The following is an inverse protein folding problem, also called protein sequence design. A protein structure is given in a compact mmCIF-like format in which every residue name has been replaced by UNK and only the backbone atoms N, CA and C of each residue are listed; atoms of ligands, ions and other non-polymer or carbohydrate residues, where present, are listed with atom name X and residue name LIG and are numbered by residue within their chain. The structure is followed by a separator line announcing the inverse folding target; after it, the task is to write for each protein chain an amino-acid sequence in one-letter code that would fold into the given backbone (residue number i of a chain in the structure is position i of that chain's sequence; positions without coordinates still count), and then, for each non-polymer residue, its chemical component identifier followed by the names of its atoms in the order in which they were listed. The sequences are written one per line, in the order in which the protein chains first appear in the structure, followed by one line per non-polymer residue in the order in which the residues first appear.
data_IF_828715039269
#
_entry.id   IF_828715039269
#
_cell.length_a   1.000
_cell.length_b   1.000
_cell.length_c   1.000
_cell.angle_alpha   90.00
_cell.angle_beta   90.00
_cell.angle_gamma   90.00
#
_symmetry.space_group_name_H-M   'P 1'
#
loop_
_entity.id
_entity.type
_entity.pdbx_description
1 polymer ?
#
# COMPACT_ATOMS: atom_id res chain seq x y z
N UNK A 1 12.88 1.50 28.75
CA UNK A 1 12.80 2.44 27.47
C UNK A 1 13.27 2.12 25.73
N UNK A 2 13.07 1.17 25.35
CA UNK A 2 13.62 0.80 24.12
C UNK A 2 12.42 0.12 23.21
N UNK A 3 11.18 -0.32 24.07
CA UNK A 3 9.84 -0.32 23.12
C UNK A 3 8.74 0.01 22.58
N UNK A 4 9.09 1.83 22.78
CA UNK A 4 8.03 2.56 22.00
C UNK A 4 8.38 3.13 21.18
N UNK A 5 9.56 2.64 20.21
CA UNK A 5 9.76 3.08 18.58
C UNK A 5 9.42 1.72 17.74
N UNK A 6 8.61 1.21 18.25
CA UNK A 6 8.18 -0.66 17.46
C UNK A 6 7.00 -0.22 16.57
N UNK A 7 5.97 0.96 17.15
CA UNK A 7 4.47 1.22 16.71
C UNK A 7 4.11 2.94 16.40
N UNK A 8 5.38 3.35 15.73
CA UNK A 8 4.97 4.22 14.98
C UNK A 8 4.16 3.56 13.69
N UNK A 9 2.67 3.51 13.81
CA UNK A 9 2.00 3.15 12.97
C UNK A 9 1.89 4.53 11.56
N UNK A 10 3.00 4.25 10.86
CA UNK A 10 3.37 5.50 9.69
C UNK A 10 2.25 4.67 9.09
N UNK A 11 0.92 5.01 9.15
CA UNK A 11 0.13 4.91 8.25
C UNK A 11 0.13 5.13 6.38
N UNK A 12 1.42 5.51 6.35
CA UNK A 12 1.79 6.19 4.95
C UNK A 12 2.63 4.64 4.47
N UNK A 13 3.17 4.54 3.21
CA UNK A 13 3.67 3.80 1.91
C UNK A 13 4.98 3.07 2.61
N UNK A 14 5.03 1.95 2.51
CA UNK A 14 6.16 1.27 3.21
C UNK A 14 7.62 1.95 2.89
N UNK A 15 8.59 1.77 3.46
CA UNK A 15 9.75 2.89 3.14
C UNK A 15 10.76 1.81 2.33
N UNK A 16 10.48 0.38 1.34
CA UNK A 16 11.07 -0.38 0.21
C UNK A 16 10.17 0.32 -0.64
N UNK A 17 9.14 0.98 -0.86
CA UNK A 17 8.10 1.17 -1.93
C UNK A 17 8.33 2.47 -2.22
N UNK A 18 8.92 3.60 -1.22
CA UNK A 18 9.05 4.88 -0.87
C UNK A 18 10.54 5.22 -2.10
N UNK A 19 11.23 4.59 -1.76
CA UNK A 19 13.02 4.27 -2.24
C UNK A 19 12.79 3.53 -3.62
N UNK A 20 11.78 2.93 -3.66
CA UNK A 20 11.71 2.02 -5.28
C UNK A 20 11.18 3.49 -6.00
N UNK A 21 10.12 3.86 -5.57
CA UNK A 21 9.71 5.22 -6.63
C UNK A 21 10.29 6.09 -6.80
N UNK A 22 11.27 6.60 -5.22
CA UNK A 22 11.83 8.24 -5.73
C UNK A 22 13.01 7.26 -6.74
N UNK A 23 13.83 6.59 -6.79
CA UNK A 23 14.58 6.07 -7.92
C UNK A 23 14.08 6.04 -9.34
N UNK A 24 12.86 5.74 -9.61
CA UNK A 24 12.42 5.40 -10.64
C UNK A 24 11.51 7.42 -10.89
N UNK A 25 11.54 7.97 -10.45
CA UNK A 25 11.47 9.46 -10.75
C UNK A 25 12.23 10.18 -11.04
N UNK A 26 13.72 9.85 -10.48
CA UNK A 26 14.81 10.69 -11.17
C UNK A 26 14.61 10.64 -12.82
N UNK A 27 15.08 11.84 -13.15
CA UNK A 27 15.38 12.08 -14.60
C UNK A 27 15.79 11.26 -15.72
N UNK A 28 15.16 10.47 -16.45
CA UNK A 28 13.99 10.66 -16.86
C UNK A 28 13.10 10.28 -15.81
N UNK A 29 11.62 10.68 -15.38
CA UNK A 29 11.26 10.04 -14.87
C UNK A 29 10.17 8.88 -15.17
N UNK A 30 10.33 7.55 -14.94
CA UNK A 30 9.90 6.41 -15.82
C UNK A 30 8.46 6.56 -15.34
N UNK A 31 7.64 7.51 -14.53
CA UNK A 31 6.50 6.88 -14.26
C UNK A 31 4.86 7.65 -14.94
N UNK A 32 5.71 8.72 -15.46
CA UNK A 32 4.77 9.18 -16.04
C UNK A 32 4.03 8.51 -16.62
N UNK A 33 2.82 9.55 -17.49
CA UNK A 33 1.79 8.91 -17.83
C UNK A 33 1.45 6.91 -18.20
N UNK A 34 1.33 7.01 -16.85
CA UNK A 34 1.27 5.14 -16.71
C UNK A 34 0.28 5.07 -16.10
N UNK A 35 -0.83 3.87 -16.07
CA UNK A 35 -1.93 3.67 -15.23
C UNK A 35 -1.47 2.70 -14.12
N UNK A 36 -1.53 3.19 -13.04
CA UNK A 36 -1.87 2.57 -11.64
C UNK A 36 -2.78 1.96 -10.77
N UNK A 37 -2.63 1.12 -10.23
CA UNK A 37 -3.68 0.00 -9.33
C UNK A 37 -3.24 0.20 -7.99
N UNK A 38 -3.79 0.41 -6.83
CA UNK A 38 -3.12 0.14 -5.55
C UNK A 38 -3.88 -0.72 -4.43
N UNK A 39 -3.40 -1.92 -3.96
CA UNK A 39 -3.97 -2.72 -3.08
C UNK A 39 -3.05 -3.00 -1.78
N UNK A 40 -4.11 -2.91 -0.40
CA UNK A 40 -3.10 -2.87 0.55
C UNK A 40 -3.99 -3.91 1.08
N UNK A 41 -2.65 -4.87 1.91
CA UNK A 41 -3.62 -6.06 3.50
C UNK A 41 -2.90 -5.58 4.38
N UNK A 42 -3.78 -4.58 5.26
CA UNK A 42 -3.58 -4.70 6.79
C UNK A 42 -4.35 -5.16 7.78
N UNK A 43 -3.95 -4.73 8.78
CA UNK A 43 -4.25 -4.65 9.97
C UNK A 43 -5.16 -3.49 10.12
N UNK A 44 -6.67 -3.40 10.47
CA UNK A 44 -7.80 -2.74 10.37
C UNK A 44 -7.42 -2.29 8.91
N UNK A 45 -8.08 -0.49 9.19
CA UNK A 45 -8.22 0.59 8.02
C UNK A 45 -6.66 1.00 7.70
N UNK A 46 -5.53 0.59 8.72
CA UNK A 46 -4.09 0.96 7.96
C UNK A 46 -3.54 0.88 6.94
N UNK A 47 -3.59 -0.07 5.92
CA UNK A 47 -3.59 0.01 4.80
C UNK A 47 -4.40 0.90 3.57
N UNK A 48 -5.71 1.27 4.18
CA UNK A 48 -6.38 2.63 3.47
C UNK A 48 -5.78 3.55 3.20
N UNK A 49 -5.02 4.26 4.34
CA UNK A 49 -4.52 5.28 4.72
C UNK A 49 -2.85 5.70 3.79
N UNK A 50 -2.80 4.36 3.99
CA UNK A 50 -1.13 4.06 3.30
C UNK A 50 -1.77 4.37 1.46
N UNK A 51 -2.91 3.77 1.35
CA UNK A 51 -2.97 3.88 -0.23
C UNK A 51 -3.52 5.36 -0.47
N UNK A 52 -4.25 5.83 0.42
CA UNK A 52 -4.35 7.14 -0.21
C UNK A 52 -3.04 8.25 -0.26
N UNK A 53 -2.45 7.97 1.03
CA UNK A 53 -0.91 8.78 0.68
C UNK A 53 -0.15 8.36 -0.28
N UNK A 54 -0.09 6.79 -0.71
CA UNK A 54 0.20 6.67 -2.37
C UNK A 54 -0.13 7.41 -3.88
N UNK A 55 -1.73 7.54 -3.43
CA UNK A 55 -2.64 8.30 -4.96
C UNK A 55 -1.76 9.78 -4.61
N UNK A 56 -1.54 10.17 -3.48
CA UNK A 56 -1.31 11.49 -3.38
C UNK A 56 -0.08 12.09 -3.74
N UNK A 57 1.09 11.02 -3.98
CA UNK A 57 2.52 10.89 -3.99
C UNK A 57 2.23 10.81 -5.92
N UNK A 58 1.59 10.06 -6.24
CA UNK A 58 1.66 9.68 -7.67
C UNK A 58 1.25 11.13 -8.48
N UNK A 59 0.55 11.95 -8.11
CA UNK A 59 0.05 13.05 -8.66
C UNK A 59 1.62 13.51 -9.01
N UNK A 60 2.28 13.80 -8.16
CA UNK A 60 3.87 14.35 -8.72
C UNK A 60 4.46 13.37 -9.63
N UNK A 61 4.42 11.94 -9.82
CA UNK A 61 4.78 11.41 -10.58
C UNK A 61 3.75 11.21 -12.05
N UNK A 62 3.21 11.71 -12.18
CA UNK A 62 2.40 11.85 -13.27
C UNK A 62 1.22 10.42 -13.61
N UNK A 63 1.08 9.70 -12.63
CA UNK A 63 0.01 8.28 -12.30
C UNK A 63 -1.23 8.61 -12.75
N UNK A 64 -1.78 7.48 -13.49
CA UNK A 64 -3.04 7.61 -13.99
C UNK A 64 -3.62 6.92 -13.16
N UNK A 65 -4.59 6.96 -11.73
CA UNK A 65 -4.76 5.85 -10.73
C UNK A 65 -6.21 5.65 -11.35
N UNK A 66 -6.64 4.02 -10.90
CA UNK A 66 -7.72 3.50 -11.19
C UNK A 66 -8.55 3.58 -10.11
N UNK A 67 -9.52 4.38 -9.90
CA UNK A 67 -10.19 4.63 -8.65
C UNK A 67 -10.89 3.81 -8.50
N UNK A 68 -11.66 2.47 -8.66
CA UNK A 68 -12.84 1.74 -8.90
C UNK A 68 -12.54 0.36 -9.19
N UNK A 69 -12.95 -0.48 -8.17
CA UNK A 69 -13.33 -0.97 -6.88
C UNK A 69 -12.01 -0.46 -6.10
N UNK A 70 -12.25 0.39 -4.59
CA UNK A 70 -10.93 0.30 -3.93
C UNK A 70 -11.05 -0.70 -2.84
N UNK A 71 -9.93 -1.54 -3.21
CA UNK A 71 -9.81 -3.02 -2.48
C UNK A 71 -8.89 -2.78 -1.52
N UNK A 72 -8.96 -3.08 -0.05
CA UNK A 72 -8.60 -3.24 1.48
C UNK A 72 -8.52 -4.39 1.89
N UNK A 73 -7.97 -5.42 2.45
CA UNK A 73 -7.92 -6.31 2.55
C UNK A 73 -7.44 -6.47 4.35
N UNK A 74 -8.56 -6.60 5.15
CA UNK A 74 -8.27 -6.70 6.58
C UNK A 74 -7.64 -8.28 6.64
N UNK A 75 -6.52 -8.16 7.05
CA UNK A 75 -5.55 -9.31 7.75
C UNK A 75 -5.41 -9.65 8.49
N UNK A 76 -6.11 -9.01 9.87
CA UNK A 76 -6.25 -9.18 11.30
C UNK A 76 -7.62 -9.93 11.43
N UNK A 77 -8.49 -9.72 11.15
CA UNK A 77 -9.81 -10.72 10.79
C UNK A 77 -9.54 -12.20 10.89
N UNK A 78 -9.61 -12.64 12.25
CA UNK A 78 -8.79 -14.00 12.34
C UNK A 78 -9.81 -15.14 12.34
N UNK A 79 -11.11 -15.00 12.37
CA UNK A 79 -12.04 -15.83 12.76
C UNK A 79 -13.39 -16.16 11.36
N UNK A 80 -13.27 -16.57 10.38
CA UNK A 80 -11.73 -17.71 9.62
C UNK A 80 -11.04 -16.70 9.05
N UNK A 81 -9.79 -17.33 9.44
CA UNK A 81 -8.66 -16.94 8.76
C UNK A 81 -8.89 -16.43 7.27
N UNK A 82 -8.38 -15.35 6.47
CA UNK A 82 -8.67 -15.38 5.23
C UNK A 82 -7.93 -16.09 4.27
N UNK A 83 -6.53 -16.01 4.45
CA UNK A 83 -5.22 -16.89 3.97
C UNK A 83 -4.94 -18.13 4.64
N UNK A 84 -4.75 -19.10 3.79
CA UNK A 84 -4.23 -20.53 4.42
C UNK A 84 -2.36 -20.53 4.45
N UNK A 85 -2.29 -21.51 4.59
CA UNK A 85 -0.53 -21.64 4.75
C UNK A 85 0.38 -21.20 3.65
N UNK A 86 -0.24 -21.28 2.31
CA UNK A 86 0.40 -21.38 1.60
C UNK A 86 0.08 -20.08 0.53
N UNK A 87 -0.60 -19.34 1.29
CA UNK A 87 -0.84 -17.92 1.08
C UNK A 87 -2.32 -17.69 -0.06
N UNK A 88 -2.98 -18.53 0.16
CA UNK A 88 -4.15 -18.81 -1.14
C UNK A 88 -5.29 -17.82 -0.61
N UNK A 89 -5.98 -17.32 -1.09
CA UNK A 89 -7.52 -16.52 -0.70
C UNK A 89 -8.22 -17.24 -0.36
N UNK A 90 -9.11 -18.12 0.78
CA UNK A 90 -9.94 -18.63 1.57
C UNK A 90 -10.98 -18.03 1.99
N UNK A 91 -10.88 -17.12 2.04
CA UNK A 91 -12.39 -15.86 2.15
C UNK A 91 -13.16 -15.61 0.77
N UNK A 92 -14.44 -16.27 0.68
CA UNK A 92 -15.22 -15.83 -0.58
C UNK A 92 -15.68 -14.32 -0.54
#
# INVERSE_FOLDING_TARGET
MRNYLKNVLTLTMSGPLKNAIDWASRPPNVWADKAAAVVSASGDFGGGRAQYHLRQVGVSLDLHFINKPEFFVNKLQHNPPKFDRDGNLIDE
#
